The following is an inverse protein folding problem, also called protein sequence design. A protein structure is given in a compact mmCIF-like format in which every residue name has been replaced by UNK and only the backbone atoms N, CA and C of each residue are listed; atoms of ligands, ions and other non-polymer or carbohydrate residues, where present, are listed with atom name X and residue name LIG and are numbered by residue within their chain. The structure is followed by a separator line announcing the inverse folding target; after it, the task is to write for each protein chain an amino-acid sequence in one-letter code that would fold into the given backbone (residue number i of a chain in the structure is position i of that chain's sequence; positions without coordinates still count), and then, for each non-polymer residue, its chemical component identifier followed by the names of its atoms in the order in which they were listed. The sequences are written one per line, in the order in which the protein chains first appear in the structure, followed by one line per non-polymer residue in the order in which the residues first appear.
data_IF_038073140009
#
_entry.id   IF_038073140009
#
_cell.length_a   1.000
_cell.length_b   1.000
_cell.length_c   1.000
_cell.angle_alpha   90.00
_cell.angle_beta   90.00
_cell.angle_gamma   90.00
#
_symmetry.space_group_name_H-M   'P 1'
#
loop_
_entity.id
_entity.type
_entity.pdbx_description
1 polymer ?
#
# COMPACT_ATOMS: atom_id res chain seq x y z
N UNK A 1 -40.04 -79.52 3.90
CA UNK A 1 -40.60 -78.83 4.36
C UNK A 1 -38.88 -77.68 4.40
N UNK A 2 -38.44 -77.22 3.20
CA UNK A 2 -37.57 -76.08 3.39
C UNK A 2 -38.17 -75.18 3.32
N UNK A 3 -37.32 -74.29 4.14
CA UNK A 3 -37.90 -72.30 4.85
C UNK A 3 -36.56 -71.96 3.73
N UNK A 4 -37.17 -71.13 3.04
CA UNK A 4 -35.86 -70.47 2.19
C UNK A 4 -35.92 -68.73 3.24
N UNK A 5 -34.41 -68.75 3.62
CA UNK A 5 -34.58 -67.64 4.08
C UNK A 5 -34.07 -66.42 2.85
N UNK A 6 -34.96 -65.27 3.43
CA UNK A 6 -34.50 -64.21 2.02
C UNK A 6 -33.69 -63.37 2.81
N UNK A 7 -32.44 -62.94 2.48
CA UNK A 7 -31.49 -62.05 2.82
C UNK A 7 -31.51 -60.60 1.70
N UNK A 8 -32.53 -59.88 2.45
CA UNK A 8 -32.81 -58.17 1.84
C UNK A 8 -31.10 -57.43 1.91
N UNK A 9 -30.85 -56.70 1.00
CA UNK A 9 -29.21 -56.31 0.48
C UNK A 9 -30.01 -55.03 0.98
N UNK A 10 -29.49 -54.20 1.84
CA UNK A 10 -30.14 -52.83 2.02
C UNK A 10 -28.66 -52.49 1.61
N UNK A 11 -28.53 -51.68 0.20
CA UNK A 11 -27.46 -50.77 -0.55
C UNK A 11 -27.72 -49.19 0.59
N UNK A 12 -26.64 -49.02 1.04
CA UNK A 12 -25.92 -47.84 1.68
C UNK A 12 -25.57 -46.43 0.98
N UNK A 13 -26.27 -45.69 -0.06
CA UNK A 13 -25.61 -44.72 -0.98
C UNK A 13 -25.38 -43.70 -0.09
N UNK A 14 -23.74 -43.64 -0.06
CA UNK A 14 -23.53 -42.31 0.95
C UNK A 14 -22.67 -41.19 -0.32
N UNK A 15 -23.62 -40.51 -0.22
CA UNK A 15 -23.67 -38.90 -1.28
C UNK A 15 -22.78 -38.41 -0.06
N UNK A 16 -21.32 -38.28 -1.13
CA UNK A 16 -20.47 -37.27 -0.67
C UNK A 16 -20.75 -35.84 -0.80
N UNK A 17 -21.48 -35.20 -0.08
CA UNK A 17 -21.60 -34.40 -0.42
C UNK A 17 -20.33 -33.28 -0.44
N UNK A 18 -19.70 -32.62 -1.57
CA UNK A 18 -18.74 -32.30 -2.01
C UNK A 18 -18.76 -30.50 -1.70
N UNK A 19 -19.09 -29.82 -0.49
CA UNK A 19 -18.89 -29.01 -0.11
C UNK A 19 -17.83 -27.96 -1.02
N UNK A 20 -18.54 -27.62 -2.21
CA UNK A 20 -17.48 -26.57 -3.20
C UNK A 20 -17.13 -25.20 -2.11
N UNK A 21 -15.98 -25.68 -1.79
CA UNK A 21 -15.62 -23.77 -1.30
C UNK A 21 -15.76 -22.90 -2.53
N UNK A 22 -16.58 -22.12 -2.26
CA UNK A 22 -16.38 -20.96 -3.28
C UNK A 22 -14.93 -20.22 -2.85
N UNK A 23 -14.41 -20.37 -4.21
CA UNK A 23 -13.40 -19.68 -4.41
C UNK A 23 -13.49 -18.02 -4.26
N UNK A 24 -12.40 -17.37 -3.31
CA UNK A 24 -12.72 -15.91 -3.22
C UNK A 24 -12.01 -15.29 -4.18
N UNK A 25 -12.88 -14.13 -4.41
CA UNK A 25 -12.95 -13.68 -5.58
C UNK A 25 -11.70 -12.25 -5.17
N UNK A 26 -11.13 -11.45 -6.45
CA UNK A 26 -10.32 -11.04 -6.74
C UNK A 26 -10.45 -9.75 -5.77
N UNK A 27 -11.85 -9.04 -6.13
CA UNK A 27 -12.46 -8.05 -5.51
C UNK A 27 -12.30 -8.09 -3.91
N UNK A 28 -12.76 -9.56 -3.71
CA UNK A 28 -12.77 -10.11 -1.74
C UNK A 28 -11.80 -9.52 -1.34
N UNK A 29 -10.77 -10.24 -2.30
CA UNK A 29 -9.50 -10.30 -1.59
C UNK A 29 -9.18 -8.65 -1.41
N UNK A 30 -9.00 -7.73 -2.29
CA UNK A 30 -8.59 -6.47 -2.15
C UNK A 30 -9.46 -5.76 -1.08
N UNK A 31 -10.84 -5.66 -0.73
CA UNK A 31 -11.81 -5.48 0.25
C UNK A 31 -11.23 -5.91 1.82
N UNK A 32 -10.62 -6.91 1.64
CA UNK A 32 -9.98 -7.47 2.86
C UNK A 32 -8.86 -7.00 3.26
N UNK A 33 -7.90 -6.64 2.38
CA UNK A 33 -6.53 -5.72 2.28
C UNK A 33 -7.10 -4.37 2.63
N UNK A 34 -8.13 -3.72 1.75
CA UNK A 34 -8.56 -2.07 2.23
C UNK A 34 -9.40 -2.22 3.62
N UNK A 35 -9.70 -3.64 4.08
CA UNK A 35 -10.66 -3.51 5.55
C UNK A 35 -9.65 -3.73 6.91
N UNK A 36 -8.49 -4.14 6.39
CA UNK A 36 -7.44 -4.52 7.43
C UNK A 36 -7.36 -3.20 8.48
N UNK A 37 -7.47 -3.63 9.89
CA UNK A 37 -7.24 -2.79 11.07
C UNK A 37 -6.81 -1.72 11.07
N UNK A 38 -6.99 -0.53 11.05
CA UNK A 38 -6.07 0.77 10.93
C UNK A 38 -6.56 1.69 12.15
N UNK A 39 -5.46 2.12 12.89
CA UNK A 39 -5.52 2.95 13.96
C UNK A 39 -6.59 4.25 13.40
N UNK A 40 -7.14 5.02 14.38
CA UNK A 40 -7.70 6.10 14.03
C UNK A 40 -7.30 7.28 13.85
N UNK A 41 -5.46 7.76 14.32
CA UNK A 41 -4.53 8.25 14.21
C UNK A 41 -3.32 7.72 14.29
N UNK A 42 -2.47 8.11 13.79
CA UNK A 42 -0.67 7.64 14.00
C UNK A 42 0.52 8.82 13.81
N UNK A 43 1.29 8.74 14.09
CA UNK A 43 2.26 8.91 14.65
C UNK A 43 3.81 8.41 13.74
N UNK A 44 4.32 8.39 12.80
CA UNK A 44 5.40 7.28 12.09
C UNK A 44 6.64 8.47 12.24
N UNK A 45 8.22 8.09 12.74
CA UNK A 45 9.50 8.05 12.08
C UNK A 45 9.75 7.33 11.04
N UNK A 46 10.34 8.16 9.96
CA UNK A 46 10.40 7.51 8.86
C UNK A 46 11.60 8.01 8.49
N UNK A 47 12.84 6.66 8.34
CA UNK A 47 14.04 7.01 7.88
C UNK A 47 14.36 6.58 6.46
N UNK A 48 14.58 7.32 4.86
CA UNK A 48 14.54 7.18 3.83
C UNK A 48 16.23 7.10 3.45
N UNK A 49 16.67 5.78 2.90
CA UNK A 49 17.66 5.66 1.94
C UNK A 49 17.18 6.09 -0.03
N UNK A 50 17.61 6.48 -0.26
CA UNK A 50 17.81 6.89 -1.84
C UNK A 50 19.25 6.52 -2.62
N UNK A 51 19.08 5.38 -2.99
CA UNK A 51 20.08 4.79 -3.52
C UNK A 51 20.35 5.39 -4.95
N UNK A 52 21.32 6.08 -5.21
CA UNK A 52 21.60 6.04 -7.52
C UNK A 52 22.70 5.26 -7.96
N UNK A 53 22.65 4.79 -8.68
CA UNK A 53 23.95 4.17 -8.95
C UNK A 53 23.99 4.84 -10.73
N UNK A 54 25.43 4.77 -11.00
CA UNK A 54 26.15 5.93 -11.98
C UNK A 54 27.40 5.79 -12.23
N UNK A 55 27.72 5.36 -13.80
CA UNK A 55 29.07 4.69 -14.15
C UNK A 55 29.25 3.95 -12.93
N UNK A 56 29.02 2.72 -12.52
CA UNK A 56 29.45 1.89 -11.32
C UNK A 56 29.60 2.09 -10.24
N UNK A 57 29.10 3.52 -10.12
CA UNK A 57 29.36 4.38 -8.78
C UNK A 57 28.29 4.48 -7.77
N UNK A 58 28.40 4.01 -6.64
CA UNK A 58 26.67 3.78 -6.00
C UNK A 58 26.98 5.27 -4.93
N UNK A 59 25.84 5.76 -4.69
CA UNK A 59 25.45 7.21 -3.68
C UNK A 59 24.42 7.11 -3.56
N UNK A 60 24.26 6.75 -1.61
CA UNK A 60 23.20 7.15 -1.00
C UNK A 60 22.71 7.81 0.08
N UNK A 61 21.74 8.67 -0.41
CA UNK A 61 21.03 9.61 0.24
C UNK A 61 20.21 9.27 1.52
N UNK A 62 20.71 10.16 2.61
CA UNK A 62 19.64 9.35 3.92
C UNK A 62 18.81 11.09 4.30
N UNK A 63 17.64 10.41 4.41
CA UNK A 63 16.58 11.36 5.15
C UNK A 63 15.29 11.37 5.82
N UNK A 64 15.35 11.84 6.85
CA UNK A 64 14.46 11.48 7.81
C UNK A 64 13.26 12.46 8.21
N UNK A 65 12.29 11.92 8.13
CA UNK A 65 10.42 12.75 8.43
C UNK A 65 9.37 11.82 9.19
N UNK A 66 8.65 12.88 9.34
CA UNK A 66 7.71 12.26 10.30
C UNK A 66 6.55 12.50 9.57
N UNK A 67 5.83 11.11 9.53
CA UNK A 67 4.29 11.28 9.03
C UNK A 67 3.21 11.03 10.21
N UNK A 68 2.73 12.08 10.32
CA UNK A 68 1.08 12.00 10.62
C UNK A 68 0.17 11.49 9.67
N UNK A 69 -0.81 10.98 10.61
CA UNK A 69 -1.83 10.40 10.04
C UNK A 69 -3.25 10.61 10.77
N UNK A 70 -4.47 10.26 9.70
CA UNK A 70 -6.06 10.43 10.74
C UNK A 70 -6.47 9.87 9.74
N UNK A 71 -7.21 9.14 10.08
CA UNK A 71 -8.70 8.37 9.48
C UNK A 71 -9.88 8.26 9.86
N UNK A 72 -10.98 8.59 9.24
CA UNK A 72 -12.12 9.11 9.67
C UNK A 72 -13.18 7.97 8.99
N UNK A 73 -13.98 7.88 9.79
CA UNK A 73 -15.32 6.60 9.85
C UNK A 73 -16.49 7.66 9.02
N UNK A 74 -16.31 8.83 9.29
CA UNK A 74 -18.04 9.64 8.86
C UNK A 74 -16.90 11.06 7.98
N UNK A 75 -18.21 11.36 7.32
CA UNK A 75 -17.77 12.69 6.39
C UNK A 75 -16.76 12.25 5.27
N UNK A 76 -16.50 13.43 4.73
CA UNK A 76 -16.41 13.55 3.11
C UNK A 76 -14.69 12.63 2.96
N UNK A 77 -13.63 12.54 3.86
CA UNK A 77 -12.42 12.23 3.99
C UNK A 77 -12.11 11.13 4.47
N UNK A 78 -11.64 10.15 3.59
CA UNK A 78 -11.54 8.59 4.14
C UNK A 78 -10.17 8.73 5.20
N UNK A 79 -8.67 9.58 4.71
CA UNK A 79 -7.88 9.95 5.43
C UNK A 79 -7.28 11.41 5.35
N UNK A 80 -6.16 11.60 6.08
CA UNK A 80 -5.66 12.93 5.93
C UNK A 80 -4.20 12.49 6.31
N UNK A 81 -2.94 13.06 5.76
CA UNK A 81 -1.69 12.74 6.42
C UNK A 81 -0.87 14.21 5.81
N UNK A 82 0.18 14.24 6.49
CA UNK A 82 1.07 15.15 6.60
C UNK A 82 2.42 14.36 6.65
N UNK A 83 3.57 14.56 5.74
CA UNK A 83 4.66 14.34 6.04
C UNK A 83 5.27 15.59 6.10
N UNK A 84 6.44 15.60 7.33
CA UNK A 84 7.47 16.99 7.65
C UNK A 84 8.60 15.81 7.26
N UNK A 85 9.73 16.85 6.51
CA UNK A 85 11.18 15.80 6.51
C UNK A 85 12.04 17.13 7.82
N UNK A 86 12.43 16.58 8.54
CA UNK A 86 13.30 16.96 9.50
C UNK A 86 15.13 16.79 9.82
N UNK A 87 15.54 16.07 8.38
CA UNK A 87 16.91 16.15 7.97
C UNK A 87 16.70 15.42 6.61
N UNK A 88 18.54 15.80 6.10
CA UNK A 88 18.63 16.95 6.52
C UNK A 88 18.59 17.91 6.44
N UNK A 89 19.45 19.04 7.25
CA UNK A 89 18.61 20.42 6.44
C UNK A 89 18.44 21.43 5.46
N UNK A 90 18.80 20.97 4.59
CA UNK A 90 19.18 20.68 3.04
C UNK A 90 17.31 20.70 2.80
N UNK A 91 16.28 19.66 3.09
CA UNK A 91 15.28 19.44 3.09
C UNK A 91 14.07 19.59 4.50
N UNK A 92 14.95 20.35 5.37
CA UNK A 92 13.86 19.94 6.67
C UNK A 92 13.32 21.55 6.64
N UNK A 93 11.81 21.10 7.02
CA UNK A 93 10.43 21.77 6.96
C UNK A 93 10.00 21.34 5.31
N UNK A 94 10.16 21.05 4.56
CA UNK A 94 9.88 20.14 3.21
C UNK A 94 8.47 19.27 4.18
N UNK A 95 7.00 19.68 3.46
CA UNK A 95 5.68 18.63 3.43
C UNK A 95 4.89 18.41 2.51
N UNK A 96 4.54 17.57 2.76
CA UNK A 96 3.70 16.35 1.91
C UNK A 96 2.78 16.74 2.66
N UNK A 97 1.08 17.38 2.60
CA UNK A 97 -0.28 17.13 2.51
C UNK A 97 -0.67 16.23 1.92
N UNK A 98 -1.73 15.50 2.17
CA UNK A 98 -2.65 14.76 1.60
C UNK A 98 -3.76 14.47 1.65
N UNK A 99 -5.30 14.70 1.53
CA UNK A 99 -6.40 14.45 1.57
C UNK A 99 -7.02 13.28 0.73
N UNK A 100 -7.55 12.38 1.46
CA UNK A 100 -8.03 11.55 0.64
C UNK A 100 -9.12 11.31 0.44
N UNK A 101 -10.19 11.32 -0.36
CA UNK A 101 -12.11 11.24 -0.19
C UNK A 101 -12.44 9.72 -0.14
N UNK A 102 -13.26 9.66 0.31
CA UNK A 102 -14.28 8.15 0.43
C UNK A 102 -14.39 7.98 -0.82
N UNK A 103 -14.26 8.67 -2.24
CA UNK A 103 -14.65 8.46 -3.60
C UNK A 103 -13.41 8.21 -4.14
N UNK A 104 -12.33 8.15 -3.54
CA UNK A 104 -11.25 7.74 -3.75
C UNK A 104 -9.89 9.23 -4.71
N UNK A 105 -10.61 10.01 -4.87
CA UNK A 105 -10.42 11.39 -5.05
C UNK A 105 -9.05 11.70 -4.19
N UNK A 106 -7.71 11.99 -4.97
CA UNK A 106 -6.98 12.66 -3.85
C UNK A 106 -6.18 14.04 -3.76
N UNK A 107 -6.43 15.06 -2.80
CA UNK A 107 -5.62 15.75 -2.41
C UNK A 107 -4.72 16.21 -2.42
N UNK A 108 -3.55 16.65 -2.57
CA UNK A 108 -2.39 16.50 -2.44
C UNK A 108 -1.32 18.09 -2.47
N UNK A 109 -0.67 18.94 -1.69
CA UNK A 109 -0.20 19.75 -1.09
C UNK A 109 1.66 19.82 -1.05
N UNK A 110 2.49 20.58 -2.07
CA UNK A 110 3.48 20.44 -1.58
C UNK A 110 4.55 21.11 -0.84
N UNK A 111 5.46 21.79 -0.03
CA UNK A 111 5.43 22.78 0.15
C UNK A 111 7.49 22.68 0.53
N UNK A 112 8.30 23.86 -0.34
CA UNK A 112 9.32 23.71 -0.21
C UNK A 112 9.82 24.89 0.52
N UNK A 113 10.02 24.89 2.29
CA UNK A 113 10.24 26.18 2.72
C UNK A 113 10.90 27.26 1.71
N UNK A 114 12.05 27.28 0.86
CA UNK A 114 12.39 27.98 0.24
C UNK A 114 11.88 28.61 -0.91
N UNK A 115 10.54 28.53 -1.06
CA UNK A 115 9.27 28.49 -1.94
C UNK A 115 8.07 29.78 -1.17
N UNK A 116 8.10 29.07 0.43
CA UNK A 116 7.51 30.01 1.31
C UNK A 116 5.89 30.00 0.99
N UNK A 117 5.20 28.92 -0.16
CA UNK A 117 4.08 28.24 -0.53
C UNK A 117 3.79 26.77 -0.64
N UNK A 118 2.60 26.73 -0.39
CA UNK A 118 2.55 25.34 -0.63
C UNK A 118 1.97 25.29 -2.19
N UNK A 119 2.36 24.05 -2.65
CA UNK A 119 1.61 23.74 -4.18
C UNK A 119 0.76 22.96 -4.19
N UNK A 120 -0.62 23.14 -5.11
CA UNK A 120 -1.31 21.85 -5.08
C UNK A 120 -0.74 21.28 -6.26
N UNK A 121 -0.47 19.57 -5.85
CA UNK A 121 0.16 18.80 -6.72
C UNK A 121 -0.97 18.68 -7.68
N UNK A 122 -0.91 18.71 -9.32
CA UNK A 122 -1.58 18.62 -10.37
C UNK A 122 -1.90 17.32 -10.88
N UNK A 123 -2.67 16.82 -11.83
CA UNK A 123 -3.03 15.72 -12.18
C UNK A 123 -1.69 14.99 -13.04
N UNK A 124 -1.38 16.00 -13.80
CA UNK A 124 -0.25 15.24 -14.89
C UNK A 124 0.71 16.08 -13.79
N UNK A 125 1.16 15.75 -12.73
CA UNK A 125 2.52 15.75 -11.48
C UNK A 125 2.39 14.47 -11.12
N UNK A 126 1.41 13.48 -10.75
CA UNK A 126 0.93 12.70 -9.95
C UNK A 126 2.04 11.23 -10.63
N UNK A 127 2.56 10.91 -11.62
CA UNK A 127 3.50 10.12 -12.00
C UNK A 127 5.32 11.08 -12.26
N UNK A 128 5.29 12.34 -11.54
CA UNK A 128 6.60 12.22 -10.93
C UNK A 128 7.06 11.95 -9.73
N UNK A 129 8.32 11.50 -9.89
CA UNK A 129 9.38 11.62 -8.77
C UNK A 129 9.29 12.32 -7.28
N UNK A 130 8.68 11.72 -6.49
CA UNK A 130 8.64 12.08 -4.98
C UNK A 130 9.82 12.99 -4.64
N UNK A 131 10.65 13.69 -4.67
CA UNK A 131 11.94 14.16 -4.40
C UNK A 131 12.96 13.33 -4.26
N UNK A 132 13.06 12.99 -5.57
CA UNK A 132 14.29 12.47 -6.38
C UNK A 132 13.91 11.00 -5.78
N UNK A 133 12.91 10.47 -5.25
CA UNK A 133 12.61 9.33 -4.88
C UNK A 133 12.62 7.78 -5.66
N UNK A 134 12.34 6.82 -6.16
CA UNK A 134 11.88 6.09 -7.06
C UNK A 134 9.92 5.96 -6.57
N UNK A 135 10.24 6.42 -5.52
CA UNK A 135 8.12 6.57 -5.31
C UNK A 135 7.94 7.81 -6.28
N UNK A 136 6.44 7.50 -7.12
CA UNK A 136 5.87 9.01 -8.03
C UNK A 136 4.78 9.07 -6.76
N UNK A 137 3.75 10.44 -7.01
CA UNK A 137 3.02 10.77 -6.02
C UNK A 137 1.75 10.17 -5.71
N UNK A 138 1.47 9.06 -7.14
CA UNK A 138 0.26 8.34 -6.89
C UNK A 138 0.61 6.83 -6.17
N UNK A 139 1.92 6.92 -5.94
CA UNK A 139 2.60 5.84 -4.91
C UNK A 139 2.28 5.94 -3.65
N UNK A 140 1.83 7.16 -3.54
CA UNK A 140 2.00 7.30 -1.87
C UNK A 140 0.20 8.03 -1.58
N UNK A 141 -0.73 7.47 -2.41
CA UNK A 141 -1.81 7.03 -2.35
C UNK A 141 -2.67 5.80 -2.16
N UNK A 142 -3.76 5.87 -0.69
CA UNK A 142 -4.25 4.67 -1.16
C UNK A 142 -5.31 4.25 -1.93
N UNK A 143 -5.17 3.87 -2.69
CA UNK A 143 -5.96 2.94 -3.81
C UNK A 143 -7.28 2.39 -3.73
N UNK A 144 -8.61 3.06 -4.09
CA UNK A 144 -9.08 2.47 -3.35
C UNK A 144 -9.57 1.11 -4.51
N UNK A 145 -10.59 0.02 -3.36
CA UNK A 145 -11.14 -1.21 -4.56
C UNK A 145 -12.24 -0.27 -5.00
N UNK A 146 -12.48 -1.44 -6.05
CA UNK A 146 -13.04 -1.10 -7.17
C UNK A 146 -12.85 0.10 -8.58
N UNK A 147 -11.40 1.04 -7.72
CA UNK A 147 -10.97 1.63 -9.12
C UNK A 147 -10.10 0.85 -10.42
N UNK A 148 -9.70 -0.51 -10.00
CA UNK A 148 -9.12 -1.43 -10.54
C UNK A 148 -10.07 -2.50 -11.30
N UNK A 149 -9.79 -2.80 -12.73
CA UNK A 149 -10.35 -4.32 -13.00
C UNK A 149 -9.51 -5.32 -12.55
N UNK A 150 -9.65 -6.30 -11.71
CA UNK A 150 -8.60 -7.89 -11.09
C UNK A 150 -9.03 -8.40 -11.60
N UNK A 151 -7.96 -9.48 -11.35
CA UNK A 151 -8.11 -11.10 -11.77
C UNK A 151 -7.15 -11.60 -11.09
N UNK A 152 -7.39 -13.14 -10.40
CA UNK A 152 -6.32 -13.90 -9.76
C UNK A 152 -5.83 -14.44 -11.03
N UNK A 153 -4.45 -14.53 -10.61
CA UNK A 153 -3.80 -15.01 -11.81
C UNK A 153 -2.69 -16.68 -10.58
N UNK A 154 -2.92 -16.43 -9.89
CA UNK A 154 -2.19 -17.82 -9.09
C UNK A 154 -1.89 -17.44 -7.62
N UNK A 155 -1.41 -18.30 -6.92
CA UNK A 155 -0.33 -18.44 -5.88
C UNK A 155 0.98 -19.21 -5.74
N UNK A 156 1.70 -18.20 -5.31
CA UNK A 156 2.99 -18.23 -5.28
C UNK A 156 3.40 -18.22 -3.75
N UNK A 157 4.56 -19.04 -2.99
CA UNK A 157 4.72 -18.52 -2.11
C UNK A 157 6.37 -17.57 -2.26
N UNK A 158 5.95 -16.71 -1.13
CA UNK A 158 7.00 -15.19 -1.33
C UNK A 158 7.64 -15.74 0.28
N UNK A 159 8.92 -15.41 0.75
CA UNK A 159 8.90 -15.77 1.97
C UNK A 159 8.93 -16.62 3.14
N UNK A 160 8.36 -17.53 2.55
CA UNK A 160 7.18 -18.41 3.29
C UNK A 160 5.95 -18.02 3.89
N UNK A 161 5.67 -16.96 2.61
CA UNK A 161 4.01 -16.74 3.32
C UNK A 161 3.43 -17.09 2.04
N UNK A 162 2.71 -17.74 1.77
CA UNK A 162 1.74 -18.44 0.41
C UNK A 162 0.98 -16.72 0.21
N UNK A 163 0.79 -16.52 -0.82
CA UNK A 163 0.17 -15.25 -1.76
C UNK A 163 -0.65 -15.58 -2.65
N UNK A 164 -1.91 -15.20 -2.50
CA UNK A 164 -2.57 -14.90 -3.78
C UNK A 164 -1.89 -13.46 -4.47
N UNK A 165 -1.93 -14.18 -5.76
CA UNK A 165 -1.40 -13.15 -7.01
C UNK A 165 -2.50 -12.89 -7.68
N UNK A 166 -2.43 -11.13 -8.27
CA UNK A 166 -3.37 -10.37 -8.85
C UNK A 166 -2.63 -9.62 -9.32
N UNK A 167 -3.81 -9.30 -10.91
CA UNK A 167 -3.26 -8.88 -11.67
C UNK A 167 -4.64 -7.57 -11.49
N UNK A 168 -4.01 -6.46 -11.68
CA UNK A 168 -5.16 -5.38 -11.55
C UNK A 168 -4.75 -3.92 -12.52
N UNK A 169 -5.76 -3.41 -13.11
CA UNK A 169 -5.86 -2.84 -14.02
C UNK A 169 -6.55 -1.67 -14.01
N UNK A 170 -6.02 -0.36 -14.13
CA UNK A 170 -6.59 1.18 -13.48
C UNK A 170 -7.84 1.40 -14.37
N UNK A 171 -8.82 1.43 -13.81
CA UNK A 171 -10.20 1.62 -14.46
C UNK A 171 -10.32 3.20 -15.05
N UNK A 172 -9.42 4.17 -14.47
CA UNK A 172 -8.95 5.70 -14.54
C UNK A 172 -7.37 5.83 -14.71
N UNK A 173 -7.82 7.30 -14.81
CA UNK A 173 -6.18 7.67 -15.13
C UNK A 173 -5.11 7.70 -14.16
N UNK A 174 -4.25 6.56 -14.59
CA UNK A 174 -2.97 5.93 -13.40
C UNK A 174 -1.85 6.19 -14.69
N UNK A 175 -0.13 6.48 -13.26
CA UNK A 175 0.91 6.26 -14.77
C UNK A 175 1.64 5.05 -14.73
N UNK A 176 0.22 3.78 -14.35
CA UNK A 176 0.95 2.52 -14.67
C UNK A 176 -0.52 1.64 -15.39
N UNK A 177 0.15 1.53 -16.21
CA UNK A 177 -0.40 0.50 -17.68
C UNK A 177 -1.61 -0.84 -17.03
N UNK A 178 -0.75 -1.50 -15.70
CA UNK A 178 -1.10 -2.47 -15.12
C UNK A 178 -0.23 -2.61 -13.55
N UNK A 179 -0.78 -3.77 -12.38
CA UNK A 179 0.17 -3.64 -11.20
C UNK A 179 -0.32 -5.06 -11.15
N UNK A 180 0.80 -5.90 -10.49
CA UNK A 180 0.77 -7.50 -10.07
C UNK A 180 1.14 -7.75 -8.38
N UNK A 181 0.04 -8.19 -7.89
CA UNK A 181 -0.11 -7.35 -6.38
C UNK A 181 -0.20 -8.80 -5.68
N UNK A 182 0.92 -9.39 -4.95
CA UNK A 182 0.85 -10.25 -3.78
C UNK A 182 0.43 -9.80 -2.69
N UNK A 183 -0.72 -10.69 -2.12
CA UNK A 183 -1.49 -10.65 -1.14
C UNK A 183 -1.71 -12.03 -0.39
N UNK A 184 -0.81 -11.55 0.82
CA UNK A 184 -0.41 -12.91 1.97
C UNK A 184 -1.90 -13.67 2.08
N UNK A 185 -1.97 -14.48 2.11
CA UNK A 185 -3.63 -15.78 2.81
C UNK A 185 -3.61 -15.40 4.17
N UNK A 186 -2.59 -15.66 4.66
CA UNK A 186 -2.41 -15.76 6.00
C UNK A 186 -2.95 -14.37 7.10
N UNK A 187 -2.36 -12.98 6.66
CA UNK A 187 -2.38 -12.07 7.24
C UNK A 187 -3.35 -10.56 6.17
N UNK A 188 -3.81 -10.82 5.11
CA UNK A 188 -4.26 -10.14 4.25
C UNK A 188 -3.65 -8.78 3.62
N UNK A 189 -2.56 -8.84 3.82
CA UNK A 189 -1.09 -7.96 3.74
C UNK A 189 -0.80 -8.16 2.63
N UNK A 190 -0.37 -6.49 1.61
CA UNK A 190 0.47 -6.99 0.80
C UNK A 190 1.96 -7.22 0.61
N UNK A 191 2.46 -8.15 0.31
CA UNK A 191 3.78 -8.17 0.44
C UNK A 191 4.87 -7.41 -0.62
N UNK A 192 4.34 -7.50 -2.03
CA UNK A 192 4.85 -7.20 -3.06
C UNK A 192 3.93 -7.09 -3.85
N UNK A 193 4.21 -5.54 -4.67
CA UNK A 193 3.44 -4.71 -6.35
C UNK A 193 4.92 -4.70 -6.97
N UNK A 194 4.37 -5.65 -8.69
CA UNK A 194 5.31 -5.16 -9.41
C UNK A 194 4.17 -3.75 -10.41
N UNK A 195 5.02 -2.93 -11.13
CA UNK A 195 4.30 -2.00 -11.76
C UNK A 195 4.55 -2.42 -12.98
N UNK A 196 3.85 -1.95 -14.39
CA UNK A 196 3.97 -2.37 -15.33
C UNK A 196 3.44 -0.82 -16.06
N UNK A 197 4.55 -0.50 -16.77
CA UNK A 197 4.10 0.52 -17.79
C UNK A 197 3.12 0.25 -19.21
N UNK A 198 3.46 -0.83 -19.60
CA UNK A 198 2.70 -1.99 -20.49
C UNK A 198 2.31 -3.53 -20.32
N UNK A 199 2.17 -4.08 -21.47
CA UNK A 199 1.94 -5.34 -21.05
C UNK A 199 2.71 -6.37 -20.90
N UNK A 200 4.40 -6.13 -21.07
CA UNK A 200 5.21 -6.43 -21.04
C UNK A 200 6.73 -5.91 -19.99
N UNK A 201 6.32 -4.69 -20.31
CA UNK A 201 7.61 -3.78 -19.67
C UNK A 201 7.30 -3.50 -17.57
N UNK A 202 8.05 -4.05 -16.94
CA UNK A 202 8.20 -4.02 -15.65
C UNK A 202 9.49 -2.96 -15.13
N UNK A 203 8.35 -1.77 -14.68
CA UNK A 203 8.95 -0.20 -14.23
C UNK A 203 10.01 -0.17 -13.11
N UNK A 204 8.88 -0.99 -12.05
CA UNK A 204 9.73 -1.61 -10.58
C UNK A 204 8.95 -2.03 -9.94
N UNK A 205 9.90 -2.74 -8.47
CA UNK A 205 9.17 -3.54 -7.68
C UNK A 205 8.72 -2.66 -6.31
N UNK A 206 8.05 -2.54 -5.73
CA UNK A 206 7.52 -2.70 -4.35
C UNK A 206 7.48 -3.76 -3.49
N UNK A 207 8.66 -3.81 -2.38
CA UNK A 207 8.24 -4.89 -1.61
C UNK A 207 8.60 -4.55 -0.29
N UNK A 208 7.14 -5.28 0.75
CA UNK A 208 6.99 -4.78 2.04
C UNK A 208 7.28 -5.58 3.17
N UNK A 209 8.26 -5.14 4.13
CA UNK A 209 8.73 -6.05 5.03
C UNK A 209 8.92 -5.83 6.04
N UNK A 210 9.21 -6.77 7.14
CA UNK A 210 9.83 -5.89 8.63
C UNK A 210 8.36 -5.71 9.00
N UNK A 211 7.16 -6.01 8.82
CA UNK A 211 6.13 -5.87 9.71
C UNK A 211 6.12 -6.17 11.07
N UNK A 212 5.86 -4.24 11.37
CA UNK A 212 6.10 -4.22 12.68
C UNK A 212 4.30 -4.36 13.44
N UNK A 213 4.67 -4.19 14.69
CA UNK A 213 2.58 -4.55 15.70
C UNK A 213 2.95 -3.12 16.60
N UNK A 214 2.21 -2.36 17.13
CA UNK A 214 1.78 -1.56 18.11
C UNK A 214 0.72 -1.64 18.47
N UNK A 215 -0.20 -1.53 19.49
CA UNK A 215 -1.45 -1.57 20.20
C UNK A 215 -2.57 -2.54 19.37
N UNK A 216 -1.47 -3.58 18.78
CA UNK A 216 -2.63 -4.26 17.67
C UNK A 216 -3.07 -3.78 16.29
N UNK A 217 -2.20 -2.63 15.94
CA UNK A 217 -2.00 -2.31 15.03
C UNK A 217 -0.90 -3.29 14.21
N UNK A 218 -0.94 -3.53 13.06
CA UNK A 218 0.14 -3.71 12.01
C UNK A 218 0.52 -2.99 10.60
N UNK A 219 1.48 -2.75 10.40
CA UNK A 219 2.09 -2.10 9.48
C UNK A 219 3.24 -2.86 8.58
N UNK A 220 3.15 -2.34 7.49
CA UNK A 220 4.83 -2.28 7.16
C UNK A 220 6.37 -1.29 7.94
N UNK A 221 6.56 -2.80 8.30
CA UNK A 221 7.87 -1.79 8.90
C UNK A 221 9.13 -1.21 8.02
N UNK A 222 9.16 -1.93 6.81
CA UNK A 222 10.36 -1.53 5.79
C UNK A 222 9.74 -1.63 4.40
N UNK A 223 9.56 -0.59 3.66
CA UNK A 223 9.28 -0.52 1.96
C UNK A 223 10.37 -0.37 1.18
N UNK A 224 10.33 -1.64 -0.23
CA UNK A 224 11.46 -0.99 -0.47
C UNK A 224 10.65 -0.85 -2.17
N UNK A 225 11.26 0.42 -2.57
CA UNK A 225 10.72 0.70 -4.35
C UNK A 225 12.32 0.34 -4.94
N UNK A 226 12.41 -1.04 -5.61
CA UNK A 226 13.47 -0.79 -6.52
C UNK A 226 13.21 -1.03 -8.08
N UNK A 227 13.81 -0.32 -8.98
CA UNK A 227 13.57 -0.03 -10.16
C UNK A 227 14.33 -1.18 -11.11
N UNK A 228 15.21 -2.31 -10.72
CA UNK A 228 16.14 -3.25 -11.17
C UNK A 228 17.21 -2.56 -12.03
N UNK A 229 17.59 -1.23 -11.91
CA UNK A 229 18.53 -0.82 -12.26
C UNK A 229 19.59 -0.27 -11.25
N UNK A 230 19.74 -0.79 -10.48
CA UNK A 230 20.28 -0.26 -9.24
C UNK A 230 20.15 0.55 -8.49
N UNK A 231 19.25 1.26 -9.16
CA UNK A 231 18.32 2.79 -8.29
C UNK A 231 17.57 2.15 -7.67
N UNK A 232 17.42 2.57 -6.37
CA UNK A 232 16.04 1.39 -5.21
C UNK A 232 15.85 3.22 -3.99
N UNK A 233 15.01 3.21 -3.49
CA UNK A 233 14.63 3.94 -2.48
C UNK A 233 13.97 2.68 -1.53
N UNK A 234 14.30 3.10 -0.54
CA UNK A 234 14.02 1.85 1.18
C UNK A 234 13.39 2.92 1.97
N UNK A 235 12.11 2.90 2.28
CA UNK A 235 11.65 3.72 3.59
C UNK A 235 11.74 2.34 4.50
N UNK A 236 11.99 2.98 5.85
CA UNK A 236 12.32 2.20 7.28
C UNK A 236 11.20 2.87 8.04
N UNK A 237 10.24 2.31 8.38
CA UNK A 237 9.54 2.64 9.73
C UNK A 237 10.37 2.77 11.15
N UNK A 238 11.03 3.77 11.91
CA UNK A 238 12.01 3.67 12.91
C UNK A 238 10.72 3.92 14.71
N UNK A 239 9.67 4.44 14.35
CA UNK A 239 8.82 4.86 15.37
C UNK A 239 7.28 4.55 14.71
N UNK A 240 6.62 4.08 15.63
CA UNK A 240 5.42 3.54 15.36
C UNK A 240 4.05 3.81 16.19
N UNK A 241 3.34 5.34 16.31
CA UNK A 241 2.66 5.01 17.78
C UNK A 241 1.18 5.57 16.97
N UNK A 242 0.67 4.23 17.01
CA UNK A 242 -0.58 4.47 17.02
C UNK A 242 -1.66 4.96 18.20
N UNK A 243 -3.00 5.47 17.50
CA UNK A 243 -4.15 5.87 18.76
C UNK A 243 -3.70 7.21 19.20
N UNK A 244 -2.72 8.19 18.39
CA UNK A 244 -2.28 9.64 19.05
C UNK A 244 -3.49 10.26 19.44
N UNK A 245 -4.64 10.67 18.90
CA UNK A 245 -5.92 11.51 19.18
C UNK A 245 -5.16 12.68 18.72
N UNK A 246 -4.54 13.21 17.39
CA UNK A 246 -4.50 14.66 16.50
C UNK A 246 -5.18 15.22 15.94
N UNK A 247 -4.66 15.97 15.90
CA UNK A 247 -5.73 17.50 15.99
C UNK A 247 -5.79 17.49 14.66
N UNK A 248 -6.84 18.47 14.13
CA UNK A 248 -7.45 18.66 12.88
C UNK A 248 -6.78 19.77 12.08
N UNK A 249 -6.03 20.88 13.18
CA UNK A 249 -5.25 21.62 12.32
C UNK A 249 -4.15 21.01 12.21
N UNK A 250 -3.42 19.92 12.20
CA UNK A 250 -2.01 19.53 11.58
C UNK A 250 -2.49 19.22 9.79
N UNK A 251 -3.56 18.24 9.84
CA UNK A 251 -4.09 18.37 8.35
C UNK A 251 -4.50 19.20 7.57
N UNK A 252 -3.98 21.06 7.99
CA UNK A 252 -4.35 22.37 7.29
C UNK A 252 -3.13 22.51 6.44
N UNK A 253 -3.41 23.21 5.17
CA UNK A 253 -2.85 24.12 4.60
C UNK A 253 -2.28 25.36 5.52
N UNK A 254 -2.68 25.93 5.89
CA UNK A 254 -2.15 26.89 7.50
C UNK A 254 -0.67 25.88 7.78
N UNK A 255 -0.72 24.72 8.73
CA UNK A 255 0.50 24.27 9.07
C UNK A 255 1.16 23.77 8.28
N UNK A 256 1.05 23.14 6.80
CA UNK A 256 1.69 22.95 6.71
C UNK A 256 2.92 23.71 5.73
N UNK A 257 2.32 24.96 6.21
CA UNK A 257 3.52 25.94 5.95
C UNK A 257 4.13 26.69 7.10
N UNK A 258 3.90 26.55 8.36
CA UNK A 258 4.44 26.70 9.68
C UNK A 258 5.72 25.74 9.31
N UNK A 259 6.76 26.29 9.76
CA UNK A 259 8.12 25.51 9.65
C UNK A 259 8.13 25.60 11.31
#
# INVERSE_FOLDING_TARGET
MKRMMNKSLTSFLFLSSFAMSQEISADEIMDRVFSLKRPSSSIMEIRLEITRVKRDKEKTKVREFIRYEKFYDSGKYRSKSLARFIKPNIVKGTGLLSWIQKNGKTDQWFFLPKLKTAKKVKAKERSRSFLNTDFIYEDLESRKPGLDSLAIIGTELLDGNQCRVLMAWPKNESAYFSRKIWVSLRTWQVQKVEYYKNESEKEKTLTLTDFIESNGFRTAGKMIMDRGDGNKTVMQITSFKPEMGLNEEIFSKSFLIKI
#
